data_IF_529465740814
#
_entry.id   IF_529465740814
#
_cell.length_a   1.000
_cell.length_b   1.000
_cell.length_c   1.000
_cell.angle_alpha   90.00
_cell.angle_beta   90.00
_cell.angle_gamma   90.00
#
_symmetry.space_group_name_H-M   'P 1'
#
loop_
_entity.id
_entity.type
_entity.pdbx_description
1 polymer ?
#
# COMPACT_ATOMS: atom_id res chain seq x y z
N UNK A 1 7.84 16.34 -11.61
CA UNK A 1 5.96 15.44 -11.71
C UNK A 1 6.05 14.46 -10.85
N UNK A 2 4.65 14.88 -10.10
CA UNK A 2 4.45 13.80 -9.24
C UNK A 2 3.17 13.63 -9.56
N UNK A 3 2.70 12.42 -9.98
CA UNK A 3 1.58 11.75 -10.69
C UNK A 3 1.05 10.96 -9.03
N UNK A 4 0.13 10.97 -8.58
CA UNK A 4 -0.90 10.30 -7.78
C UNK A 4 -1.83 9.78 -8.79
N UNK A 5 -2.25 8.63 -8.41
CA UNK A 5 -3.11 7.62 -9.14
C UNK A 5 -3.77 7.19 -7.28
N UNK A 6 -5.44 7.56 -7.93
CA UNK A 6 -6.50 7.14 -7.02
C UNK A 6 -7.05 6.10 -7.48
N UNK A 7 -6.85 5.16 -7.01
CA UNK A 7 -7.75 3.77 -7.35
C UNK A 7 -9.33 3.53 -6.26
N UNK A 8 -10.03 3.58 -6.94
CA UNK A 8 -11.27 3.06 -6.46
C UNK A 8 -12.01 1.91 -6.84
N UNK A 9 -12.30 0.52 -5.74
CA UNK A 9 -12.41 -0.44 -6.30
C UNK A 9 -13.94 -0.27 -6.09
N UNK A 10 -15.05 0.25 -7.00
CA UNK A 10 -16.40 -0.37 -6.94
C UNK A 10 -17.08 -1.78 -7.81
N UNK A 11 -17.23 -2.86 -6.71
CA UNK A 11 -18.22 -3.58 -7.71
C UNK A 11 -16.84 -4.65 -8.79
N UNK A 12 -15.76 -5.33 -8.19
CA UNK A 12 -14.74 -5.57 -9.03
C UNK A 12 -14.66 -4.78 -10.16
N UNK A 13 -14.16 -3.38 -10.73
CA UNK A 13 -14.40 -2.82 -11.53
C UNK A 13 -12.94 -1.71 -11.03
N UNK A 14 -11.99 -1.80 -11.29
CA UNK A 14 -11.04 -0.69 -11.31
C UNK A 14 -11.48 0.37 -12.12
N UNK A 15 -11.30 1.35 -11.28
CA UNK A 15 -11.62 2.69 -12.41
C UNK A 15 -10.03 3.58 -11.93
N UNK A 16 -9.24 3.98 -13.05
CA UNK A 16 -8.37 4.20 -12.72
C UNK A 16 -8.05 5.93 -13.66
N UNK A 17 -8.60 6.94 -12.42
CA UNK A 17 -9.33 8.68 -13.02
C UNK A 17 -7.43 9.13 -12.88
N UNK A 18 -7.12 9.11 -14.03
CA UNK A 18 -5.89 10.32 -13.92
C UNK A 18 -6.85 11.36 -14.48
N UNK A 19 -6.28 12.78 -13.27
CA UNK A 19 -6.75 13.88 -13.40
C UNK A 19 -5.87 14.22 -14.06
N UNK A 20 -6.35 14.94 -15.32
CA UNK A 20 -6.02 16.57 -15.78
C UNK A 20 -7.17 17.63 -15.19
N UNK A 21 -5.53 18.60 -15.30
CA UNK A 21 -6.34 19.84 -14.29
C UNK A 21 -7.73 20.68 -15.24
N UNK A 22 -8.55 20.45 -14.84
CA UNK A 22 -10.15 21.10 -15.47
C UNK A 22 -10.91 21.58 -14.39
N UNK A 23 -10.64 22.86 -14.40
CA UNK A 23 -12.00 24.16 -14.23
C UNK A 23 -13.31 23.57 -12.80
N UNK A 24 -12.55 24.60 -12.17
CA UNK A 24 -13.34 24.38 -10.80
C UNK A 24 -14.78 24.75 -10.81
N UNK A 25 -15.63 23.83 -10.82
CA UNK A 25 -17.14 23.75 -10.77
C UNK A 25 -17.32 23.21 -9.21
N UNK A 26 -18.19 24.05 -8.65
CA UNK A 26 -18.40 24.20 -7.00
C UNK A 26 -19.29 22.91 -6.99
N UNK A 27 -19.16 21.25 -7.19
CA UNK A 27 -19.68 20.46 -6.41
C UNK A 27 -19.22 20.51 -4.94
N UNK A 28 -19.77 20.25 -4.20
CA UNK A 28 -20.16 19.14 -2.58
C UNK A 28 -19.26 18.05 -2.95
N UNK A 29 -18.33 18.17 -2.59
CA UNK A 29 -16.88 17.16 -2.94
C UNK A 29 -17.44 16.27 -1.66
N UNK A 30 -17.74 15.19 -2.05
CA UNK A 30 -18.23 13.87 -0.79
C UNK A 30 -16.93 13.82 -0.22
N UNK A 31 -16.67 14.08 0.96
CA UNK A 31 -15.93 13.56 1.60
C UNK A 31 -15.51 12.34 1.73
N UNK A 32 -14.34 11.67 0.94
CA UNK A 32 -14.04 10.21 1.16
C UNK A 32 -14.04 9.94 2.68
N UNK A 33 -15.19 8.82 3.28
CA UNK A 33 -15.09 8.26 4.84
C UNK A 33 -14.16 6.86 4.62
N UNK A 34 -13.35 6.91 3.42
CA UNK A 34 -12.46 5.70 3.60
C UNK A 34 -10.78 6.36 4.09
N UNK A 35 -10.45 5.57 4.81
CA UNK A 35 -9.11 5.96 5.37
C UNK A 35 -7.63 6.00 4.06
N UNK A 36 -7.30 7.04 4.18
CA UNK A 36 -5.99 7.14 3.04
C UNK A 36 -4.72 6.74 3.90
N UNK A 37 -4.30 5.65 2.65
CA UNK A 37 -3.04 4.90 2.66
C UNK A 37 -1.85 5.54 1.89
N UNK A 38 -0.68 5.81 2.57
CA UNK A 38 0.14 6.57 1.30
C UNK A 38 1.56 5.67 1.50
N UNK A 39 1.93 5.62 0.58
CA UNK A 39 2.96 4.33 0.14
C UNK A 39 4.23 5.51 -0.55
N UNK A 40 5.22 5.33 0.08
CA UNK A 40 6.21 6.06 -0.29
C UNK A 40 7.13 5.77 -1.54
N UNK A 41 8.02 6.25 -2.09
CA UNK A 41 9.13 6.18 -3.21
C UNK A 41 9.93 5.00 -2.82
N UNK A 42 10.91 5.31 -3.65
CA UNK A 42 12.03 4.69 -3.92
C UNK A 42 12.88 5.07 -2.64
N UNK A 43 13.92 4.71 -2.09
CA UNK A 43 15.10 4.98 -0.71
C UNK A 43 13.63 5.81 0.23
N UNK A 44 12.61 5.87 0.31
CA UNK A 44 11.54 6.66 1.15
C UNK A 44 11.52 5.51 1.93
N UNK A 45 10.43 6.53 3.51
CA UNK A 45 10.04 5.57 4.53
C UNK A 45 8.81 5.78 4.77
N UNK A 46 8.01 5.19 5.80
CA UNK A 46 6.94 5.55 6.42
C UNK A 46 6.75 5.76 7.97
N UNK A 47 5.74 5.56 8.46
CA UNK A 47 5.58 6.16 9.84
C UNK A 47 6.24 4.84 10.87
N UNK A 48 6.54 4.05 10.31
CA UNK A 48 7.10 2.79 11.59
C UNK A 48 9.04 3.23 11.57
N UNK A 49 8.88 4.24 10.49
CA UNK A 49 10.89 4.48 10.52
C UNK A 49 11.14 5.27 11.82
N UNK A 50 12.42 5.56 12.30
CA UNK A 50 13.03 6.32 13.27
C UNK A 50 13.04 7.09 12.54
N UNK A 51 13.21 7.37 11.34
CA UNK A 51 13.34 8.86 10.73
C UNK A 51 12.47 9.60 10.83
N UNK A 52 10.81 9.06 10.71
CA UNK A 52 9.19 9.65 10.71
C UNK A 52 9.24 11.14 11.84
N UNK A 53 9.91 10.56 12.84
CA UNK A 53 9.29 11.72 13.88
C UNK A 53 10.26 12.47 13.81
N UNK A 54 11.28 12.92 13.24
CA UNK A 54 11.86 13.84 13.22
C UNK A 54 12.12 14.18 11.57
N UNK A 55 11.97 13.42 11.00
CA UNK A 55 11.67 13.92 9.39
C UNK A 55 10.66 13.27 8.61
N UNK A 56 9.41 13.47 8.41
CA UNK A 56 8.21 12.75 7.85
C UNK A 56 8.28 12.97 6.24
N UNK A 57 8.51 11.68 5.84
CA UNK A 57 8.62 11.39 4.34
C UNK A 57 7.38 12.40 3.22
N UNK A 58 6.49 12.52 4.21
CA UNK A 58 5.02 12.90 3.51
C UNK A 58 5.23 14.36 4.24
N UNK A 59 5.92 15.24 3.95
CA UNK A 59 5.63 16.90 4.11
C UNK A 59 7.29 17.34 4.49
N UNK A 60 8.02 16.45 4.91
CA UNK A 60 9.58 17.27 5.42
C UNK A 60 9.75 18.12 5.78
N UNK A 61 9.64 19.20 5.54
CA UNK A 61 10.53 20.35 5.78
C UNK A 61 9.40 21.32 6.46
N UNK A 62 8.05 21.33 5.78
CA UNK A 62 6.46 21.61 5.92
C UNK A 62 6.05 21.27 7.31
N UNK A 63 6.28 19.94 7.72
CA UNK A 63 5.60 19.25 9.28
C UNK A 63 4.95 17.90 8.64
N UNK A 64 4.62 17.04 9.12
CA UNK A 64 3.98 15.82 8.60
C UNK A 64 2.33 16.02 8.10
N UNK A 65 2.38 15.40 6.81
CA UNK A 65 1.36 15.64 5.99
C UNK A 65 0.20 14.65 6.87
N UNK A 66 0.69 13.86 7.47
CA UNK A 66 -0.78 12.89 8.22
C UNK A 66 -1.01 13.29 9.51
N UNK A 67 -0.09 13.73 10.41
CA UNK A 67 -1.08 14.81 11.47
C UNK A 67 -1.58 16.31 11.13
N UNK A 68 -1.30 16.70 10.33
CA UNK A 68 -2.43 17.89 9.01
C UNK A 68 -3.69 17.48 8.72
N UNK A 69 -3.72 16.35 7.60
CA UNK A 69 -5.07 15.26 7.57
C UNK A 69 -5.64 15.21 8.68
N UNK A 70 -4.98 14.14 9.11
CA UNK A 70 -5.36 13.34 10.37
C UNK A 70 -6.31 15.01 11.48
N UNK A 71 -6.12 16.00 11.60
CA UNK A 71 -6.49 17.12 12.45
C UNK A 71 -7.67 17.65 11.25
N UNK A 72 -7.69 17.56 10.54
CA UNK A 72 -8.73 18.13 9.20
C UNK A 72 -10.00 16.90 9.10
N UNK A 73 -9.63 15.79 9.71
CA UNK A 73 -10.93 14.37 10.32
C UNK A 73 -10.65 13.42 9.35
N UNK A 74 -9.47 13.64 8.12
CA UNK A 74 -8.70 12.67 7.00
C UNK A 74 -8.39 11.67 7.78
N UNK A 75 -8.61 10.30 8.03
CA UNK A 75 -8.07 9.70 8.81
C UNK A 75 -7.16 8.82 7.67
N UNK A 76 -5.71 9.13 8.10
CA UNK A 76 -4.36 8.90 6.98
C UNK A 76 -3.20 8.62 7.84
N UNK A 77 -2.87 7.37 7.06
CA UNK A 77 -1.32 6.78 7.61
C UNK A 77 -0.50 6.40 6.39
N UNK A 78 1.21 6.13 6.68
CA UNK A 78 1.64 6.43 5.92
C UNK A 78 2.21 4.73 6.18
N UNK A 79 2.24 3.64 5.34
CA UNK A 79 2.94 2.89 5.05
C UNK A 79 4.43 2.98 5.21
N UNK A 80 5.02 1.72 5.91
CA UNK A 80 6.13 1.62 5.65
C UNK A 80 6.89 0.17 4.88
N UNK A 81 6.68 0.27 3.55
CA UNK A 81 7.77 -1.03 2.87
C UNK A 81 9.40 -0.77 2.71
N UNK A 82 9.57 -1.64 2.22
CA UNK A 82 10.68 -1.87 1.89
C UNK A 82 11.49 -0.49 0.73
N UNK A 83 12.58 -0.15 1.38
CA UNK A 83 12.99 1.26 0.44
C UNK A 83 14.06 0.98 -0.79
N UNK A 84 14.32 -0.55 -1.13
CA UNK A 84 14.98 -0.84 -1.76
C UNK A 84 14.64 -1.92 -2.68
N UNK A 85 13.23 -2.58 -2.14
CA UNK A 85 12.88 -3.70 -2.67
C UNK A 85 11.99 -3.19 -3.59
N UNK A 86 11.96 -4.46 -4.30
CA UNK A 86 11.29 -4.79 -5.40
C UNK A 86 9.25 -4.52 -5.55
N UNK A 87 8.71 -4.31 -6.28
CA UNK A 87 7.25 -3.90 -6.45
C UNK A 87 6.24 -4.82 -6.03
N UNK A 88 6.80 -6.55 -6.07
CA UNK A 88 6.42 -7.22 -5.70
C UNK A 88 6.44 -7.17 -3.94
N UNK A 89 7.72 -7.45 -3.52
CA UNK A 89 7.79 -7.55 -1.73
C UNK A 89 6.82 -6.42 -1.16
N UNK A 90 7.45 -5.56 -2.06
CA UNK A 90 7.00 -4.10 -1.64
C UNK A 90 5.14 -4.41 -1.03
N UNK A 91 4.76 -4.52 -2.14
CA UNK A 91 3.22 -5.24 -2.24
C UNK A 91 2.70 -6.44 -1.32
N UNK A 92 3.71 -6.86 -0.84
CA UNK A 92 3.46 -8.14 0.40
C UNK A 92 3.54 -7.35 1.67
N UNK A 93 4.86 -6.71 1.39
CA UNK A 93 4.82 -5.84 2.86
C UNK A 93 3.74 -4.76 3.23
N UNK A 94 3.10 -4.18 2.18
CA UNK A 94 1.46 -3.62 2.49
C UNK A 94 0.90 -4.43 2.67
N UNK A 95 0.36 -5.51 2.24
CA UNK A 95 -0.53 -6.11 2.45
C UNK A 95 -0.75 -6.92 3.82
N UNK A 96 0.43 -6.82 4.33
CA UNK A 96 1.12 -8.03 5.49
C UNK A 96 1.16 -6.33 6.64
N UNK A 97 1.05 -5.31 6.36
CA UNK A 97 0.61 -4.17 7.28
C UNK A 97 -0.92 -3.96 7.47
N UNK A 98 -1.31 -3.83 6.46
CA UNK A 98 -3.09 -3.73 6.06
C UNK A 98 -3.67 -4.82 6.87
N UNK A 99 -3.34 -6.32 7.11
CA UNK A 99 -3.72 -7.11 7.90
C UNK A 99 -3.44 -7.60 9.27
N UNK A 100 -2.26 -7.26 9.54
CA UNK A 100 -1.96 -7.09 10.76
C UNK A 100 -1.20 -8.42 10.81
N UNK A 101 -0.55 -8.90 9.67
CA UNK A 101 -0.05 -10.25 9.41
C UNK A 101 1.49 -10.51 9.40
N UNK A 102 2.07 -11.89 9.33
CA UNK A 102 3.40 -11.99 8.61
C UNK A 102 3.41 -11.61 6.85
N UNK A 103 4.83 -10.95 6.28
CA UNK A 103 4.59 -10.73 5.13
C UNK A 103 5.17 -11.79 4.87
N UNK A 104 4.67 -12.47 3.57
CA UNK A 104 4.57 -13.81 2.43
C UNK A 104 5.13 -13.51 1.54
N UNK A 105 6.32 -13.53 0.64
CA UNK A 105 6.66 -13.20 -0.48
C UNK A 105 6.65 -13.98 -1.59
N UNK A 106 5.48 -15.28 -1.18
CA UNK A 106 5.57 -16.48 -1.72
C UNK A 106 6.59 -17.44 -1.88
N UNK A 107 6.46 -18.35 -2.41
CA UNK A 107 7.41 -19.77 -2.89
C UNK A 107 8.29 -19.49 -4.03
N UNK A 108 7.82 -19.14 -4.98
CA UNK A 108 8.12 -19.01 -6.39
C UNK A 108 9.03 -17.72 -6.37
N UNK A 109 8.40 -16.96 -5.91
CA UNK A 109 9.40 -15.38 -5.84
C UNK A 109 10.49 -15.68 -5.29
N UNK A 110 10.19 -16.10 -3.61
CA UNK A 110 11.60 -15.86 -2.73
C UNK A 110 12.63 -16.76 -3.23
N UNK A 111 12.23 -17.94 -3.93
CA UNK A 111 13.36 -18.72 -4.57
C UNK A 111 13.62 -17.91 -5.46
N UNK A 112 13.07 -17.66 -6.71
CA UNK A 112 13.83 -16.72 -8.18
C UNK A 112 14.54 -16.03 -7.53
N UNK A 113 14.41 -15.06 -6.53
CA UNK A 113 14.80 -13.69 -6.30
C UNK A 113 15.98 -14.32 -4.96
N UNK A 114 16.03 -15.10 -4.41
CA UNK A 114 17.57 -15.82 -3.73
C UNK A 114 17.11 -15.04 -2.17
N UNK A 115 15.76 -15.03 -2.03
CA UNK A 115 15.57 -14.56 -0.30
C UNK A 115 14.63 -15.31 0.40
N UNK A 116 14.46 -14.70 1.71
CA UNK A 116 13.91 -15.71 2.74
C UNK A 116 12.30 -15.31 2.21
N UNK A 117 11.27 -16.60 2.42
CA UNK A 117 9.91 -16.01 1.95
C UNK A 117 8.87 -15.50 3.28
N UNK A 118 9.26 -15.50 4.52
CA UNK A 118 8.58 -14.61 5.29
C UNK A 118 9.44 -13.39 5.75
N UNK A 119 9.03 -12.35 5.88
CA UNK A 119 9.49 -11.62 6.61
C UNK A 119 9.18 -10.96 7.61
N UNK A 120 8.86 -9.96 7.84
CA UNK A 120 8.44 -9.06 9.30
C UNK A 120 7.28 -9.59 9.50
N UNK A 121 6.71 -10.04 10.79
CA UNK A 121 5.47 -10.04 11.31
C UNK A 121 4.81 -8.68 11.95
N UNK A 122 3.93 -8.76 11.53
CA UNK A 122 2.99 -7.23 11.74
C UNK A 122 1.69 -7.42 12.91
N UNK A 123 1.60 -7.37 14.22
CA UNK A 123 0.96 -7.77 15.01
C UNK A 123 -0.53 -7.62 15.40
N UNK A 124 -0.34 -6.27 14.36
CA UNK A 124 -1.30 -5.55 14.53
C UNK A 124 -1.73 -4.84 13.18
N UNK A 125 -2.68 -4.16 12.81
CA UNK A 125 -2.76 -3.88 10.90
C UNK A 125 -2.40 -2.40 11.61
N UNK A 126 -2.80 -1.72 9.84
CA UNK A 126 -2.27 -0.63 10.20
C UNK A 126 -2.63 0.55 11.07
N UNK A 127 -4.42 0.35 11.19
CA UNK A 127 -5.10 1.26 11.33
C UNK A 127 -6.24 -0.16 12.17
N UNK A 128 -6.92 0.56 13.05
CA UNK A 128 -8.20 -0.38 13.84
C UNK A 128 -9.32 -0.59 13.16
N UNK A 129 -9.59 -1.54 12.59
CA UNK A 129 -10.91 -2.05 12.13
C UNK A 129 -10.69 -2.37 10.68
N UNK A 130 -9.35 -2.59 9.93
CA UNK A 130 -8.82 -2.67 8.47
C UNK A 130 -9.42 -4.49 8.29
N UNK A 131 -9.98 -4.23 7.07
CA UNK A 131 -10.06 -5.51 7.12
C UNK A 131 -10.34 -5.67 5.50
N UNK A 132 -10.72 -7.04 4.66
CA UNK A 132 -10.94 -7.11 3.94
C UNK A 132 -12.32 -6.81 2.49
N UNK A 133 -12.72 -6.37 3.45
CA UNK A 133 -14.50 -5.51 3.46
C UNK A 133 -14.35 -4.03 3.63
N UNK A 134 -13.05 -3.67 4.36
CA UNK A 134 -13.03 -1.87 4.55
C UNK A 134 -12.44 -1.30 3.31
N UNK A 135 -12.71 -0.50 2.28
CA UNK A 135 -12.33 0.39 1.64
C UNK A 135 -11.25 1.14 2.20
N UNK A 136 -10.44 1.38 0.98
CA UNK A 136 -9.11 2.75 1.65
C UNK A 136 -9.27 3.29 0.47
N UNK A 137 -8.49 4.48 0.41
CA UNK A 137 -7.40 5.16 -0.66
C UNK A 137 -6.04 5.02 -0.82
N UNK A 138 -5.86 4.25 -1.63
CA UNK A 138 -4.23 4.44 -1.88
C UNK A 138 -3.76 5.31 -2.41
N UNK A 139 -2.36 5.89 -1.99
CA UNK A 139 -1.71 6.85 -2.35
C UNK A 139 -0.41 6.83 -2.66
N UNK A 140 -0.11 7.03 -3.99
CA UNK A 140 1.54 6.47 -4.16
C UNK A 140 2.22 7.65 -4.65
N UNK A 141 3.79 7.58 -3.69
CA UNK A 141 4.46 8.63 -4.64
C UNK A 141 5.57 7.97 -5.58
N UNK A 142 5.91 8.29 -6.58
CA UNK A 142 7.42 7.78 -7.46
C UNK A 142 6.87 6.20 -7.38
N UNK A 143 7.72 5.80 -7.35
CA UNK A 143 7.66 3.96 -7.06
C UNK A 143 6.79 3.55 -6.13
N UNK A 144 5.99 3.87 -5.56
CA UNK A 144 5.05 3.84 -4.28
C UNK A 144 3.24 4.04 -5.25
N UNK A 145 3.51 4.21 -6.64
CA UNK A 145 2.96 3.93 -7.40
C UNK A 145 2.67 2.67 -8.17
N UNK A 146 3.85 2.12 -8.48
CA UNK A 146 4.21 0.99 -8.93
C UNK A 146 3.89 -0.34 -7.63
N UNK A 147 4.27 -0.09 -6.72
CA UNK A 147 3.81 -0.89 -5.23
C UNK A 147 2.36 -0.96 -5.24
N UNK A 148 1.24 -0.16 -5.73
CA UNK A 148 0.31 -0.21 -5.29
C UNK A 148 -0.43 -0.85 -7.23
N UNK A 149 0.22 -0.69 -7.91
CA UNK A 149 -0.34 -1.29 -9.43
C UNK A 149 -0.12 -3.03 -8.63
N UNK A 150 0.90 -3.04 -7.96
CA UNK A 150 1.47 -4.25 -7.98
C UNK A 150 0.47 -4.99 -7.29
N UNK A 151 0.08 -4.24 -5.63
CA UNK A 151 -0.79 -4.71 -4.93
C UNK A 151 -2.02 -5.23 -5.48
N UNK A 152 -2.91 -4.07 -6.37
CA UNK A 152 -3.70 -4.17 -6.70
C UNK A 152 -3.93 -5.51 -7.74
N UNK A 153 -3.11 -5.63 -8.60
CA UNK A 153 -2.89 -6.89 -9.51
C UNK A 153 -3.03 -8.51 -8.77
N UNK A 154 -2.23 -8.17 -7.68
CA UNK A 154 -1.97 -9.27 -6.86
C UNK A 154 -3.56 -10.07 -6.56
N UNK A 155 -4.07 -8.91 -5.43
CA UNK A 155 -5.38 -8.77 -4.54
C UNK A 155 -6.57 -9.57 -6.35
N UNK A 156 -6.49 -8.98 -7.51
CA UNK A 156 -7.35 -8.76 -8.24
C UNK A 156 -7.51 -10.67 -9.03
N UNK A 157 -5.83 -10.25 -9.94
CA UNK A 157 -5.78 -11.46 -10.73
C UNK A 157 -4.91 -12.53 -9.66
N UNK A 158 -4.57 -12.78 -8.32
CA UNK A 158 -4.13 -13.53 -8.07
C UNK A 158 -2.58 -13.90 -8.13
N UNK A 159 -1.99 -14.48 -7.89
CA UNK A 159 -0.52 -14.91 -8.04
C UNK A 159 -0.32 -16.47 -8.68
N UNK A 160 -0.98 -16.84 -9.67
CA UNK A 160 -0.71 -18.44 -10.63
C UNK A 160 0.22 -18.71 -9.90
N UNK A 161 1.32 -18.25 -9.97
CA UNK A 161 2.71 -18.96 -10.31
C UNK A 161 3.56 -19.78 -8.49
N UNK A 162 2.58 -18.96 -8.10
CA UNK A 162 2.40 -18.80 -5.87
C UNK A 162 1.93 -19.93 -5.83
N UNK A 163 0.37 -20.15 -6.34
CA UNK A 163 -0.51 -21.13 -6.62
C UNK A 163 -0.10 -22.59 -6.57
N UNK A 164 0.68 -22.39 -8.08
CA UNK A 164 1.17 -23.43 -8.50
C UNK A 164 2.63 -24.27 -7.46
N UNK A 165 3.28 -23.17 -6.69
CA UNK A 165 4.38 -23.69 -6.22
C UNK A 165 4.00 -24.37 -5.15
N UNK A 166 2.97 -23.66 -4.45
CA UNK A 166 2.63 -23.81 -3.12
C UNK A 166 1.36 -25.27 -3.06
N UNK A 167 0.87 -25.51 -4.23
CA UNK A 167 0.37 -26.87 -4.64
C UNK A 167 1.20 -28.29 -4.70
N UNK A 168 2.29 -27.66 -5.50
CA UNK A 168 3.85 -28.80 -5.70
C UNK A 168 4.64 -28.89 -4.52
N UNK A 169 4.22 -27.73 -3.49
CA UNK A 169 5.16 -28.17 -2.42
C UNK A 169 4.11 -28.67 -0.84
N UNK A 170 2.74 -29.23 -1.10
CA UNK A 170 1.80 -29.67 -0.17
C UNK A 170 1.53 -28.22 0.60
N UNK A 171 1.95 -27.20 0.18
CA UNK A 171 1.72 -26.14 1.49
C UNK A 171 0.22 -25.29 0.95
N UNK A 172 0.16 -24.26 2.38
CA UNK A 172 -1.27 -23.67 1.72
C UNK A 172 -0.37 -22.44 1.45
N UNK A 173 -1.63 -22.12 0.12
CA UNK A 173 -1.71 -21.06 -0.45
C UNK A 173 -1.50 -19.94 0.56
N UNK A 174 -0.77 -19.04 0.53
CA UNK A 174 -0.90 -17.18 1.14
C UNK A 174 -1.95 -17.02 0.27
N UNK A 175 -3.36 -15.68 1.14
CA UNK A 175 -4.05 -15.31 0.29
C UNK A 175 -3.12 -14.02 -0.31
#
# INVERSE_FOLDING_TARGET
MTYAFFANCRNNTIQLTGNSPAAADNEKTSQSNYPFVFVHGLMGWGARSDLDPIVPYWGMTTGSLMKYLNNKGYESYAAQVGPLSGAWDRACELYAQLTGTTVDYGIAHSAEKGHDRFGITYNEPLFEGSSADKKINLIGHSFGGATICMFLEILVNGAPGEVAAARAAGTAVSP
#
